data_IF_659619417358
#
_entry.id   IF_659619417358
#
_cell.length_a   1.000
_cell.length_b   1.000
_cell.length_c   1.000
_cell.angle_alpha   90.00
_cell.angle_beta   90.00
_cell.angle_gamma   90.00
#
_symmetry.space_group_name_H-M   'P 1'
#
loop_
_entity.id
_entity.type
_entity.pdbx_description
1 polymer ?
#
# COMPACT_ATOMS: atom_id res chain seq x y z
N UNK A 1 51.21 -46.98 -19.23
CA UNK A 1 50.69 -46.10 -19.49
C UNK A 1 49.24 -46.17 -19.89
N UNK A 2 49.01 -47.08 -20.29
CA UNK A 2 46.78 -47.21 -20.49
C UNK A 2 46.04 -47.31 -19.21
N UNK A 3 46.63 -47.82 -18.48
CA UNK A 3 45.77 -47.53 -17.13
C UNK A 3 45.60 -46.05 -16.25
N UNK A 4 45.80 -45.64 -16.58
CA UNK A 4 46.15 -43.94 -16.18
C UNK A 4 45.14 -43.49 -16.89
N UNK A 5 45.58 -43.44 -18.45
CA UNK A 5 44.10 -42.59 -19.07
C UNK A 5 42.56 -43.27 -18.47
N UNK A 6 42.29 -44.56 -18.32
CA UNK A 6 41.43 -45.45 -18.75
C UNK A 6 40.60 -44.51 -16.95
N UNK A 7 41.73 -44.31 -16.09
CA UNK A 7 41.39 -43.69 -14.86
C UNK A 7 40.84 -42.44 -14.71
N UNK A 8 41.36 -41.56 -15.80
CA UNK A 8 40.90 -39.80 -16.09
C UNK A 8 40.02 -40.22 -16.96
N UNK A 9 39.71 -40.92 -17.90
CA UNK A 9 37.96 -40.80 -18.29
C UNK A 9 36.80 -41.24 -17.20
N UNK A 10 37.02 -41.93 -16.57
CA UNK A 10 35.89 -42.41 -15.84
C UNK A 10 35.71 -41.31 -14.69
N UNK A 11 37.01 -40.71 -14.19
CA UNK A 11 37.18 -39.63 -13.44
C UNK A 11 35.68 -38.14 -14.14
N UNK A 12 36.56 -38.15 -15.30
CA UNK A 12 35.94 -37.21 -16.26
C UNK A 12 34.21 -37.16 -16.17
N UNK A 13 34.03 -38.18 -17.10
CA UNK A 13 32.34 -38.55 -16.78
C UNK A 13 31.86 -38.82 -15.67
N UNK A 14 32.55 -39.23 -14.65
CA UNK A 14 31.65 -39.13 -13.05
C UNK A 14 31.64 -37.50 -12.57
N UNK A 15 32.03 -36.40 -13.24
CA UNK A 15 32.42 -35.23 -12.92
C UNK A 15 31.06 -34.62 -13.89
N UNK A 16 30.86 -35.02 -15.32
CA UNK A 16 30.14 -34.41 -16.06
C UNK A 16 28.41 -34.86 -15.45
N UNK A 17 28.60 -36.25 -15.40
CA UNK A 17 27.37 -37.11 -14.54
C UNK A 17 26.43 -36.04 -13.52
N UNK A 18 28.12 -35.74 -12.02
CA UNK A 18 27.74 -35.09 -11.14
C UNK A 18 26.83 -33.86 -11.95
N UNK A 19 27.65 -33.11 -13.13
CA UNK A 19 26.95 -31.92 -13.41
C UNK A 19 25.56 -31.50 -13.56
N UNK A 20 25.31 -33.04 -14.53
CA UNK A 20 23.87 -32.68 -15.16
C UNK A 20 22.81 -33.30 -13.97
N UNK A 21 23.40 -34.16 -12.89
CA UNK A 21 22.64 -34.23 -11.81
C UNK A 21 22.24 -32.97 -10.90
N UNK A 22 23.20 -32.19 -10.58
CA UNK A 22 22.70 -31.09 -9.97
C UNK A 22 22.21 -29.89 -10.93
N UNK A 23 21.88 -29.91 -11.90
CA UNK A 23 21.70 -29.38 -12.93
C UNK A 23 20.46 -29.64 -13.35
N UNK A 24 19.80 -30.89 -13.27
CA UNK A 24 18.37 -31.37 -12.93
C UNK A 24 17.63 -31.53 -11.86
N UNK A 25 18.68 -31.64 -10.88
CA UNK A 25 18.36 -31.65 -8.92
C UNK A 25 17.88 -29.88 -8.93
N UNK A 26 18.14 -29.06 -9.67
CA UNK A 26 18.15 -27.78 -9.38
C UNK A 26 17.20 -26.85 -10.18
N UNK A 27 16.97 -27.65 -11.27
CA UNK A 27 15.42 -27.78 -11.80
C UNK A 27 14.19 -28.40 -11.44
N UNK A 28 14.51 -29.24 -10.44
CA UNK A 28 13.22 -29.54 -9.45
C UNK A 28 13.44 -29.05 -8.14
N UNK A 29 14.34 -28.23 -8.28
CA UNK A 29 13.68 -27.10 -6.32
C UNK A 29 13.02 -25.74 -7.05
N UNK A 30 13.17 -25.44 -8.35
CA UNK A 30 12.64 -24.61 -8.46
C UNK A 30 10.48 -24.30 -7.63
N UNK A 31 10.68 -23.60 -7.00
CA UNK A 31 9.63 -23.72 -5.81
C UNK A 31 8.02 -24.30 -6.73
N UNK A 32 7.61 -25.09 -5.88
CA UNK A 32 6.24 -25.79 -6.95
C UNK A 32 5.37 -24.39 -7.05
N UNK A 33 5.57 -23.67 -5.74
CA UNK A 33 4.70 -22.17 -6.02
C UNK A 33 4.51 -21.29 -7.18
N UNK A 34 5.85 -21.70 -8.35
CA UNK A 34 5.88 -20.57 -9.65
C UNK A 34 4.88 -21.65 -10.31
N UNK A 35 5.08 -22.32 -10.62
CA UNK A 35 3.84 -23.62 -11.15
C UNK A 35 2.04 -23.53 -10.84
N UNK A 36 2.21 -23.04 -9.32
CA UNK A 36 1.09 -23.15 -9.06
C UNK A 36 0.54 -21.81 -8.93
N UNK A 37 1.32 -20.69 -9.29
CA UNK A 37 0.78 -19.64 -9.42
C UNK A 37 0.72 -19.12 -10.84
N UNK A 38 1.52 -19.83 -11.66
CA UNK A 38 1.07 -19.81 -13.28
C UNK A 38 0.05 -20.63 -13.26
N UNK A 39 -0.10 -21.93 -13.26
CA UNK A 39 -1.42 -22.86 -13.25
C UNK A 39 -2.99 -22.26 -12.72
N UNK A 40 -2.53 -21.57 -11.41
CA UNK A 40 -3.77 -20.32 -11.34
C UNK A 40 -4.30 -19.19 -11.76
N UNK A 41 -2.92 -18.47 -12.69
CA UNK A 41 -3.04 -17.36 -13.36
C UNK A 41 -3.73 -17.62 -14.73
N UNK A 42 -3.53 -18.94 -15.21
CA UNK A 42 -4.17 -19.80 -16.41
C UNK A 42 -5.40 -20.02 -16.13
N UNK A 43 -5.70 -20.87 -15.28
CA UNK A 43 -7.25 -21.34 -14.76
C UNK A 43 -8.14 -20.03 -14.42
N UNK A 44 -7.33 -18.96 -13.67
CA UNK A 44 -8.35 -17.62 -13.44
C UNK A 44 -8.38 -16.77 -14.79
N UNK A 45 -7.48 -17.23 -15.63
CA UNK A 45 -7.66 -16.31 -17.24
C UNK A 45 -8.64 -17.28 -17.95
N UNK A 46 -8.86 -18.54 -17.77
CA UNK A 46 -9.88 -19.60 -18.78
C UNK A 46 -11.27 -19.46 -17.87
N UNK A 47 -11.43 -18.96 -16.21
CA UNK A 47 -12.46 -19.44 -16.09
C UNK A 47 -13.48 -18.08 -16.42
N UNK A 48 -11.84 -16.50 -16.62
CA UNK A 48 -12.76 -15.17 -16.91
C UNK A 48 -13.31 -15.43 -18.35
N UNK A 49 -12.53 -16.30 -19.39
CA UNK A 49 -12.85 -16.57 -20.69
C UNK A 49 -14.29 -17.17 -20.58
N UNK A 50 -14.47 -18.25 -19.55
CA UNK A 50 -15.51 -19.18 -20.07
C UNK A 50 -16.77 -18.73 -19.36
N UNK A 51 -16.70 -17.73 -18.33
CA UNK A 51 -18.05 -16.69 -18.03
C UNK A 51 -18.27 -15.87 -18.74
N UNK A 52 -17.74 -15.47 -19.90
CA UNK A 52 -17.66 -14.28 -21.09
C UNK A 52 -18.85 -15.18 -21.49
N UNK A 53 -18.38 -16.02 -21.87
CA UNK A 53 -19.23 -16.76 -22.97
C UNK A 53 -20.84 -17.34 -22.63
N UNK A 54 -21.06 -17.47 -21.16
CA UNK A 54 -21.82 -17.69 -20.27
C UNK A 54 -22.97 -16.34 -20.32
N UNK A 55 -22.43 -15.24 -20.46
CA UNK A 55 -23.36 -13.78 -20.77
C UNK A 55 -23.40 -13.59 -21.82
N UNK A 56 -24.15 -14.41 -22.86
CA UNK A 56 -24.92 -14.25 -24.01
C UNK A 56 -26.35 -13.19 -23.54
N UNK A 57 -26.21 -11.78 -23.34
CA UNK A 57 -27.88 -11.51 -23.41
C UNK A 57 -28.27 -11.74 -24.37
N UNK A 58 -29.65 -12.40 -24.08
CA UNK A 58 -30.64 -12.60 -25.23
C UNK A 58 -31.33 -11.06 -25.22
N UNK A 59 -30.87 -9.92 -26.10
CA UNK A 59 -31.32 -9.17 -26.66
C UNK A 59 -32.47 -9.44 -27.06
N UNK A 60 -33.61 -9.55 -26.51
CA UNK A 60 -34.97 -9.59 -27.43
C UNK A 60 -35.29 -7.37 -27.33
N UNK A 61 -34.68 -7.34 -28.66
CA UNK A 61 -35.40 -6.19 -29.46
C UNK A 61 -36.55 -5.77 -29.34
N UNK A 62 -36.97 -5.18 -27.96
CA UNK A 62 -38.20 -4.86 -27.67
C UNK A 62 -37.65 -3.19 -27.64
N UNK A 63 -38.80 -2.38 -28.42
CA UNK A 63 -38.18 -0.62 -28.88
C UNK A 63 -38.01 0.05 -27.58
N UNK A 64 -36.90 -0.35 -26.37
CA UNK A 64 -36.75 0.77 -25.46
C UNK A 64 -36.49 1.83 -25.48
N UNK A 65 -37.60 3.11 -25.69
CA UNK A 65 -36.62 4.51 -25.79
C UNK A 65 -35.68 4.05 -24.45
N UNK A 66 -34.38 4.72 -24.94
CA UNK A 66 -33.52 5.35 -23.70
C UNK A 66 -34.04 6.20 -22.93
N UNK A 67 -34.15 5.10 -21.82
CA UNK A 67 -34.03 6.00 -20.57
C UNK A 67 -33.44 6.61 -20.36
N UNK A 68 -33.94 8.50 -19.74
CA UNK A 68 -32.70 9.70 -19.86
C UNK A 68 -31.47 9.17 -18.51
N UNK A 69 -30.52 10.07 -18.26
CA UNK A 69 -29.70 10.55 -17.16
C UNK A 69 -30.35 10.67 -16.26
N UNK A 70 -30.18 10.31 -14.78
CA UNK A 70 -29.06 9.03 -14.09
C UNK A 70 -30.31 7.51 -14.46
N UNK A 71 -31.40 8.08 -14.47
CA UNK A 71 -31.79 6.44 -14.91
C UNK A 71 -31.26 5.19 -15.52
N UNK A 72 -31.12 5.32 -16.80
CA UNK A 72 -30.82 4.65 -17.31
C UNK A 72 -29.12 3.84 -16.92
N UNK A 73 -28.60 4.78 -16.01
CA UNK A 73 -27.17 4.34 -15.13
C UNK A 73 -27.45 3.07 -13.83
N UNK A 74 -29.04 3.40 -13.58
CA UNK A 74 -29.81 3.00 -12.30
C UNK A 74 -30.41 1.53 -12.98
N UNK A 75 -30.54 1.64 -13.96
CA UNK A 75 -31.47 0.25 -14.69
C UNK A 75 -29.87 -0.74 -14.79
N UNK A 76 -29.40 -0.11 -15.48
CA UNK A 76 -27.46 -0.99 -15.78
C UNK A 76 -27.25 -1.37 -14.81
N UNK A 77 -27.45 -0.66 -13.44
CA UNK A 77 -26.21 -1.49 -12.58
C UNK A 77 -27.33 -2.20 -11.25
N UNK A 78 -28.51 -1.73 -11.62
CA UNK A 78 -29.61 -2.94 -11.22
C UNK A 78 -29.49 -3.96 -11.74
N UNK A 79 -29.08 -4.54 -12.55
CA UNK A 79 -29.44 -5.95 -13.58
C UNK A 79 -27.78 -6.22 -13.44
N UNK A 80 -26.91 -5.45 -13.04
CA UNK A 80 -25.73 -6.15 -12.61
C UNK A 80 -25.93 -6.99 -11.63
N UNK A 81 -26.58 -6.69 -10.55
CA UNK A 81 -27.39 -6.92 -9.27
C UNK A 81 -27.43 -8.65 -9.40
N UNK A 82 -28.10 -8.25 -10.36
CA UNK A 82 -28.78 -10.06 -10.97
C UNK A 82 -27.59 -11.40 -11.55
N UNK A 83 -26.25 -10.84 -10.88
CA UNK A 83 -24.99 -12.24 -11.22
C UNK A 83 -25.06 -12.85 -9.78
N UNK A 84 -25.23 -14.44 -10.30
CA UNK A 84 -24.76 -15.36 -9.70
C UNK A 84 -24.08 -15.60 -8.65
N UNK A 85 -23.02 -14.80 -8.28
CA UNK A 85 -22.44 -14.79 -7.04
C UNK A 85 -22.89 -14.17 -6.37
N UNK A 86 -23.97 -12.92 -6.27
CA UNK A 86 -24.60 -12.91 -5.40
C UNK A 86 -25.47 -13.27 -4.46
N UNK A 87 -25.39 -14.96 -5.19
CA UNK A 87 -26.96 -15.62 -4.38
C UNK A 87 -25.98 -16.46 -2.98
N UNK A 88 -24.53 -16.13 -2.89
CA UNK A 88 -23.48 -16.75 -2.01
C UNK A 88 -23.13 -15.34 -1.41
N UNK A 89 -22.76 -14.67 -2.21
CA UNK A 89 -21.48 -13.34 -1.48
C UNK A 89 -21.91 -12.10 -1.54
N UNK A 90 -21.51 -11.33 -0.71
CA UNK A 90 -22.21 -10.20 -0.14
C UNK A 90 -21.64 -8.89 -1.08
N UNK A 91 -21.85 -7.63 -1.53
CA UNK A 91 -21.67 -6.62 -2.19
C UNK A 91 -22.09 -5.46 -1.48
N UNK A 92 -21.28 -4.11 -0.84
CA UNK A 92 -21.86 -3.12 -0.70
C UNK A 92 -21.55 -2.12 -1.89
N UNK A 93 -22.33 -1.29 -1.87
CA UNK A 93 -22.19 -0.51 -3.41
C UNK A 93 -22.74 1.24 -3.24
N UNK A 94 -21.80 2.02 -3.67
CA UNK A 94 -22.88 3.44 -4.04
C UNK A 94 -22.13 4.14 -4.90
N UNK A 95 -22.40 5.14 -6.01
CA UNK A 95 -22.27 5.59 -6.48
C UNK A 95 -22.89 7.08 -6.63
N UNK A 96 -21.99 8.09 -6.48
CA UNK A 96 -22.49 9.56 -5.90
C UNK A 96 -21.72 10.39 -7.75
N UNK A 97 -22.89 11.27 -7.94
CA UNK A 97 -22.67 12.17 -8.98
C UNK A 97 -22.14 13.64 -8.32
N UNK A 98 -20.87 14.10 -8.56
CA UNK A 98 -20.08 14.94 -7.56
C UNK A 98 -20.44 16.63 -8.68
N UNK A 99 -21.02 16.11 -9.60
CA UNK A 99 -21.06 17.46 -10.12
C UNK A 99 -22.79 17.57 -10.20
N UNK A 100 -23.71 17.28 -10.14
CA UNK A 100 -25.08 16.86 -9.57
C UNK A 100 -25.41 16.97 -8.26
N UNK A 101 -24.52 16.80 -7.37
CA UNK A 101 -24.58 16.85 -5.75
C UNK A 101 -25.92 15.59 -5.21
N UNK A 102 -25.61 14.34 -5.94
CA UNK A 102 -26.75 13.67 -5.81
C UNK A 102 -26.33 11.87 -5.90
N UNK A 103 -27.13 10.71 -5.31
CA UNK A 103 -26.61 10.13 -5.63
C UNK A 103 -27.28 9.42 -6.78
N UNK A 104 -26.50 8.44 -7.52
CA UNK A 104 -27.20 7.90 -8.70
C UNK A 104 -27.28 6.20 -7.49
N UNK A 105 -26.92 5.85 -7.60
CA UNK A 105 -27.00 4.29 -7.10
C UNK A 105 -26.59 3.71 -5.64
N UNK A 106 -27.22 3.36 -4.91
CA UNK A 106 -27.00 2.55 -3.81
C UNK A 106 -27.52 1.38 -3.30
N UNK A 107 -26.42 0.67 -2.94
CA UNK A 107 -27.06 -1.43 -2.46
C UNK A 107 -26.39 -1.30 -1.64
N UNK A 108 -27.06 -1.87 -0.30
CA UNK A 108 -26.23 -2.23 0.95
C UNK A 108 -24.92 -1.65 1.45
N UNK A 109 -25.15 0.03 0.94
CA UNK A 109 -24.18 1.41 1.06
C UNK A 109 -23.40 0.99 2.23
N UNK A 110 -24.81 0.64 3.46
CA UNK A 110 -24.12 1.43 4.90
C UNK A 110 -23.84 0.04 5.58
N UNK A 111 -23.71 -1.23 4.91
CA UNK A 111 -23.60 -2.96 5.43
C UNK A 111 -21.77 -2.84 5.49
N UNK A 112 -21.71 -3.02 6.59
CA UNK A 112 -20.03 -3.21 6.98
C UNK A 112 -19.06 -4.35 6.93
N UNK A 113 -18.31 -4.03 5.91
CA UNK A 113 -17.77 -4.93 5.22
C UNK A 113 -16.27 -4.82 5.50
N UNK A 114 -15.01 -6.25 4.89
CA UNK A 114 -13.66 -5.39 4.87
C UNK A 114 -13.47 -5.00 3.63
N UNK A 115 -12.69 -3.28 4.17
CA UNK A 115 -12.39 -2.91 2.64
C UNK A 115 -11.03 -3.36 1.95
N UNK A 116 -10.08 -4.49 2.43
CA UNK A 116 -9.15 -4.08 2.43
C UNK A 116 -8.74 -3.13 1.96
N UNK A 117 -7.48 -3.03 0.52
CA UNK A 117 -6.39 -1.27 0.58
C UNK A 117 -7.37 -0.71 -0.06
N UNK A 118 -8.82 -0.62 0.24
CA UNK A 118 -9.37 0.73 0.16
C UNK A 118 -9.79 1.47 1.17
N UNK A 119 -9.15 0.81 2.01
CA UNK A 119 -8.61 1.54 3.34
C UNK A 119 -7.84 2.72 2.83
N UNK A 120 -6.85 2.27 2.70
CA UNK A 120 -5.39 3.43 1.81
C UNK A 120 -5.91 4.83 1.30
N UNK A 121 -7.89 4.62 0.97
CA UNK A 121 -8.23 6.09 0.35
C UNK A 121 -8.24 6.73 2.00
N UNK A 122 -8.93 6.13 2.89
CA UNK A 122 -9.66 6.73 4.20
C UNK A 122 -7.99 7.15 5.01
N UNK A 123 -6.93 6.48 4.84
CA UNK A 123 -5.77 7.04 5.86
C UNK A 123 -5.17 8.33 5.02
N UNK A 124 -5.03 8.00 3.48
CA UNK A 124 -4.22 9.05 2.76
C UNK A 124 -4.99 10.17 2.81
N UNK A 125 -6.39 10.30 2.92
CA UNK A 125 -7.08 11.83 2.63
C UNK A 125 -7.04 12.11 4.12
N UNK A 126 -7.20 11.24 5.41
CA UNK A 126 -6.98 11.98 6.26
C UNK A 126 -5.26 12.36 6.62
N UNK A 127 -4.74 11.71 5.83
CA UNK A 127 -3.59 12.61 6.53
C UNK A 127 -3.21 13.41 5.47
N UNK A 128 -3.89 13.89 4.51
CA UNK A 128 -3.86 14.64 3.45
C UNK A 128 -4.50 16.13 4.00
N UNK A 129 -5.80 15.84 5.17
CA UNK A 129 -6.43 16.74 6.13
C UNK A 129 -5.55 16.99 7.26
N UNK A 130 -4.85 16.44 8.06
CA UNK A 130 -4.24 16.88 9.22
C UNK A 130 -2.78 17.49 8.93
N UNK A 131 -1.97 16.74 7.70
CA UNK A 131 -0.66 16.81 7.82
C UNK A 131 -0.31 18.08 6.48
N UNK A 132 -0.99 18.11 5.79
CA UNK A 132 -0.90 18.39 4.21
C UNK A 132 -0.32 18.37 3.36
N UNK A 133 -0.60 18.62 1.77
CA UNK A 133 0.36 18.21 0.95
C UNK A 133 1.78 18.55 1.40
N UNK A 134 2.37 19.25 2.08
CA UNK A 134 4.10 19.66 2.07
C UNK A 134 4.46 18.95 2.89
N UNK A 135 4.03 17.67 4.00
CA UNK A 135 4.47 16.66 4.66
C UNK A 135 5.49 16.19 4.21
N UNK A 136 6.74 15.74 5.44
CA UNK A 136 7.59 14.92 4.51
C UNK A 136 7.83 14.37 5.76
N UNK A 137 8.20 12.88 5.29
CA UNK A 137 8.75 11.65 6.08
C UNK A 137 10.23 11.66 6.57
N UNK A 138 11.01 12.44 7.82
CA UNK A 138 11.76 12.28 7.74
C UNK A 138 12.56 11.61 9.09
N UNK A 139 14.01 11.29 8.40
CA UNK A 139 14.90 10.22 9.78
C UNK A 139 15.91 11.18 9.64
N UNK A 140 16.74 11.43 10.77
CA UNK A 140 17.47 12.41 11.22
C UNK A 140 18.66 11.84 11.59
N UNK A 141 20.02 12.23 11.76
CA UNK A 141 21.14 12.27 12.64
C UNK A 141 21.38 13.39 13.33
N UNK A 142 21.75 12.98 15.00
CA UNK A 142 22.23 13.99 15.61
C UNK A 142 23.27 13.41 16.19
N UNK A 143 24.18 14.74 17.39
CA UNK A 143 25.30 13.89 17.98
C UNK A 143 24.93 15.20 19.31
N UNK A 144 26.34 14.25 20.41
CA UNK A 144 26.41 15.32 21.85
C UNK A 144 27.74 15.29 22.02
N UNK A 145 28.02 15.96 22.55
CA UNK A 145 29.63 16.23 22.80
C UNK A 145 30.52 16.82 21.83
N UNK A 146 32.01 16.76 21.59
CA UNK A 146 32.57 18.02 21.24
C UNK A 146 33.66 16.63 20.35
N UNK A 147 34.21 16.75 18.87
CA UNK A 147 35.23 16.32 18.64
C UNK A 147 36.65 17.39 18.72
N UNK A 148 37.55 16.00 18.48
CA UNK A 148 38.53 16.62 19.59
C UNK A 148 39.30 15.53 18.49
N UNK A 149 40.79 15.99 17.95
CA UNK A 149 41.57 15.18 17.59
C UNK A 149 41.19 14.25 16.88
N UNK A 150 39.67 14.70 16.18
CA UNK A 150 38.95 13.48 14.87
C UNK A 150 38.18 12.25 16.10
N UNK A 151 38.42 12.78 16.92
CA UNK A 151 37.54 11.97 18.13
C UNK A 151 35.84 12.67 18.52
N UNK A 152 35.22 11.97 18.05
CA UNK A 152 34.05 12.27 18.76
C UNK A 152 33.64 12.15 20.51
N UNK A 153 34.03 12.42 21.46
CA UNK A 153 34.03 12.55 22.49
C UNK A 153 32.39 12.64 23.04
N UNK A 154 31.60 11.81 22.59
CA UNK A 154 29.98 11.93 22.41
C UNK A 154 29.32 10.73 21.94
N UNK A 155 28.07 10.62 21.55
CA UNK A 155 26.93 9.62 21.05
C UNK A 155 26.68 10.50 19.47
N UNK A 156 26.02 9.44 19.08
CA UNK A 156 25.57 9.37 17.31
C UNK A 156 23.94 8.95 18.04
N UNK A 157 23.14 9.75 17.20
CA UNK A 157 21.60 9.55 17.91
C UNK A 157 20.72 9.65 16.15
N UNK A 158 20.66 8.32 15.44
CA UNK A 158 19.92 8.23 14.31
C UNK A 158 18.37 8.52 14.71
N UNK A 159 17.81 9.56 15.01
CA UNK A 159 15.73 9.17 15.06
C UNK A 159 15.43 9.13 14.18
N UNK A 160 14.31 7.80 13.93
CA UNK A 160 13.61 7.65 13.37
C UNK A 160 12.18 8.37 13.35
N UNK A 161 12.10 8.59 11.73
CA UNK A 161 10.71 9.21 11.52
C UNK A 161 9.67 7.95 10.65
N UNK A 162 9.58 7.06 10.66
CA UNK A 162 9.32 6.27 10.07
C UNK A 162 8.96 6.66 8.45
N UNK A 163 10.32 6.95 7.83
CA UNK A 163 10.27 7.04 6.38
C UNK A 163 10.49 5.68 5.45
N UNK A 164 9.32 4.99 4.81
CA UNK A 164 9.41 3.96 4.40
C UNK A 164 10.73 3.96 2.89
N UNK A 165 10.87 4.95 2.60
CA UNK A 165 11.53 5.38 1.47
C UNK A 165 13.26 5.57 1.46
N UNK A 166 13.48 5.78 2.87
CA UNK A 166 14.73 5.83 3.30
C UNK A 166 15.72 4.88 2.92
N UNK A 167 16.75 5.32 1.91
CA UNK A 167 17.50 4.44 1.35
C UNK A 167 19.20 3.91 1.31
N UNK A 168 20.28 3.48 0.51
CA UNK A 168 21.62 3.32 0.65
C UNK A 168 22.13 5.17 0.00
N UNK A 169 21.42 5.77 -0.45
CA UNK A 169 21.85 6.82 -1.02
C UNK A 169 21.39 8.17 0.34
N UNK A 170 20.14 7.93 1.06
CA UNK A 170 20.52 8.67 2.57
C UNK A 170 21.38 8.26 3.55
N UNK A 171 21.52 6.83 3.87
CA UNK A 171 23.08 6.17 4.56
C UNK A 171 24.09 6.86 4.06
N UNK A 172 24.37 7.02 2.92
CA UNK A 172 25.70 7.94 2.89
C UNK A 172 25.84 9.04 2.74
N UNK A 173 24.74 10.04 2.47
CA UNK A 173 24.54 11.18 3.17
C UNK A 173 24.59 10.96 4.59
N UNK A 174 24.23 10.33 5.46
CA UNK A 174 24.23 10.01 6.85
C UNK A 174 25.75 9.90 7.56
N UNK A 175 26.96 9.06 6.51
CA UNK A 175 28.46 8.73 6.37
C UNK A 175 28.82 10.08 6.31
N UNK A 176 28.58 10.18 5.41
CA UNK A 176 29.09 11.46 4.58
C UNK A 176 29.33 12.74 5.70
N UNK A 177 28.23 12.82 5.97
CA UNK A 177 28.19 13.84 6.96
C UNK A 177 28.63 13.89 8.26
N UNK A 178 29.19 12.72 9.05
CA UNK A 178 29.85 12.25 10.11
C UNK A 178 31.69 12.57 9.52
N UNK A 179 31.60 12.31 7.95
CA UNK A 179 33.19 12.47 7.49
C UNK A 179 33.23 13.90 7.67
N UNK A 180 32.40 14.63 7.03
CA UNK A 180 32.33 16.07 7.08
C UNK A 180 32.68 16.94 8.25
N UNK A 181 32.55 16.74 9.86
CA UNK A 181 32.96 17.14 10.77
C UNK A 181 34.61 16.28 11.23
N UNK A 182 34.95 15.50 10.41
CA UNK A 182 36.29 14.90 10.53
C UNK A 182 36.49 14.08 11.87
N UNK A 183 34.95 13.07 12.06
CA UNK A 183 34.87 12.19 12.92
C UNK A 183 35.24 10.74 12.47
N UNK A 184 36.82 10.89 12.80
CA UNK A 184 37.18 9.10 12.99
C UNK A 184 36.98 8.21 13.69
N UNK A 185 36.27 8.61 14.91
CA UNK A 185 36.33 7.92 15.56
C UNK A 185 35.22 8.45 16.61
N UNK A 186 33.85 7.31 16.97
CA UNK A 186 33.00 8.34 17.81
C UNK A 186 33.29 6.71 19.09
N UNK A 187 33.82 7.94 20.26
CA UNK A 187 34.19 7.43 21.89
C UNK A 187 32.80 7.41 22.44
N UNK A 188 31.99 7.00 22.04
CA UNK A 188 30.85 6.85 22.52
C UNK A 188 29.33 5.47 22.16
N UNK A 189 28.38 5.60 22.26
CA UNK A 189 27.03 4.96 21.45
C UNK A 189 26.72 5.41 19.88
N UNK A 190 26.16 4.62 19.17
CA UNK A 190 25.85 5.01 17.87
C UNK A 190 23.62 4.44 18.77
N UNK A 191 23.09 5.51 19.13
CA UNK A 191 21.53 5.31 19.12
C UNK A 191 20.97 5.13 18.30
N UNK A 192 19.68 4.23 18.35
CA UNK A 192 18.44 3.98 17.61
C UNK A 192 17.45 4.78 18.39
N UNK A 193 17.09 5.93 18.05
CA UNK A 193 15.81 6.37 18.40
C UNK A 193 14.29 6.14 17.78
N UNK A 194 13.65 5.52 18.58
CA UNK A 194 12.65 4.71 18.02
C UNK A 194 11.39 5.29 18.51
N UNK A 195 11.27 6.19 18.99
CA UNK A 195 10.76 7.03 20.35
C UNK A 195 9.31 7.37 19.41
N UNK A 196 9.18 7.13 18.50
CA UNK A 196 8.04 8.20 17.79
C UNK A 196 6.84 7.19 17.81
N UNK A 197 7.08 5.82 17.97
CA UNK A 197 6.06 5.20 17.93
C UNK A 197 6.17 4.17 19.26
N UNK A 198 5.47 3.49 19.42
CA UNK A 198 5.47 2.26 20.74
C UNK A 198 6.47 0.73 19.91
N UNK A 199 6.66 -0.30 20.68
CA UNK A 199 7.09 -1.15 20.23
C UNK A 199 6.71 -2.28 19.73
N UNK A 200 5.56 -1.83 19.57
CA UNK A 200 5.04 -3.44 18.50
C UNK A 200 4.85 -2.76 17.21
N UNK A 201 5.55 -4.06 16.46
CA UNK A 201 6.33 -4.03 15.31
C UNK A 201 5.16 -4.94 14.49
N UNK A 202 4.19 -5.15 14.58
CA UNK A 202 2.97 -5.90 13.75
C UNK A 202 1.66 -5.24 14.10
N UNK A 203 1.02 -5.63 13.10
CA UNK A 203 -0.75 -4.91 13.24
C UNK A 203 -1.62 -5.62 13.87
N UNK A 204 -2.52 -5.16 14.72
CA UNK A 204 -3.51 -6.08 14.80
C UNK A 204 -4.62 -6.78 14.51
N UNK A 205 -4.35 -8.07 14.18
CA UNK A 205 -5.30 -8.71 13.24
C UNK A 205 -4.80 -9.34 11.60
N UNK A 206 -3.22 -9.00 11.56
CA UNK A 206 -2.70 -9.63 10.71
C UNK A 206 -2.55 -10.96 10.93
N UNK A 207 -2.31 -11.79 9.70
CA UNK A 207 -2.48 -13.39 9.80
C UNK A 207 -0.89 -13.50 9.55
N UNK A 208 -0.51 -14.26 10.05
CA UNK A 208 1.42 -14.46 10.27
C UNK A 208 1.54 -14.97 9.01
N UNK A 209 0.90 -15.41 8.04
CA UNK A 209 1.62 -15.88 6.94
C UNK A 209 1.21 -15.36 5.76
N UNK A 210 0.84 -13.66 6.21
CA UNK A 210 0.94 -12.67 5.09
C UNK A 210 2.29 -12.24 5.13
N UNK A 211 2.36 -11.39 3.98
CA UNK A 211 3.56 -10.92 3.92
C UNK A 211 3.43 -9.28 4.33
N UNK A 212 3.33 -9.27 5.98
CA UNK A 212 3.68 -8.50 6.50
C UNK A 212 4.59 -7.56 6.93
N UNK A 213 4.15 -6.34 6.85
CA UNK A 213 5.52 -5.13 7.08
C UNK A 213 5.97 -5.20 8.25
N UNK A 214 7.14 -5.19 8.33
CA UNK A 214 7.87 -4.67 9.91
C UNK A 214 7.64 -3.58 10.45
N UNK A 215 7.19 -3.01 11.22
CA UNK A 215 6.49 -1.52 12.27
C UNK A 215 7.36 -1.17 12.66
N UNK A 216 8.39 -0.25 12.45
CA UNK A 216 9.40 0.42 13.11
C UNK A 216 9.98 1.73 12.34
N UNK A 217 10.22 2.80 13.28
CA UNK A 217 10.43 4.07 12.67
C UNK A 217 12.13 4.08 11.93
N UNK A 218 13.10 3.52 11.95
CA UNK A 218 14.23 2.61 11.78
C UNK A 218 13.89 2.17 10.56
N UNK A 219 14.13 2.06 9.12
CA UNK A 219 13.75 1.38 8.16
C UNK A 219 15.25 1.84 7.50
N UNK A 220 15.19 0.53 6.25
CA UNK A 220 16.51 1.33 5.08
C UNK A 220 16.08 0.27 3.83
N UNK A 221 15.50 0.50 2.37
CA UNK A 221 14.47 -0.37 1.60
C UNK A 221 13.54 -0.67 2.20
N UNK A 222 12.59 -0.25 3.21
CA UNK A 222 11.69 -0.98 3.82
C UNK A 222 11.95 -2.25 4.56
N UNK A 223 13.09 -2.29 5.54
CA UNK A 223 13.41 -3.42 6.18
C UNK A 223 13.93 -2.78 7.31
N UNK A 224 13.47 -3.71 8.84
CA UNK A 224 14.06 -3.24 9.63
C UNK A 224 15.72 -3.93 10.11
N UNK A 225 16.71 -3.17 9.32
CA UNK A 225 18.11 -3.28 9.43
C UNK A 225 18.54 -2.22 9.48
N UNK A 226 18.12 -1.03 9.93
CA UNK A 226 18.96 0.66 9.54
C UNK A 226 19.85 0.03 10.46
N UNK A 227 19.90 -0.13 11.64
CA UNK A 227 21.41 0.05 12.26
C UNK A 227 22.57 -1.04 12.28
N UNK A 228 21.89 -1.99 11.79
CA UNK A 228 23.13 -2.97 11.18
C UNK A 228 23.85 -2.72 9.70
N UNK A 229 22.91 -1.75 8.78
CA UNK A 229 23.35 -1.23 7.45
C UNK A 229 24.01 0.05 7.90
N UNK A 230 24.14 0.50 9.26
CA UNK A 230 24.71 2.25 9.29
C UNK A 230 26.10 2.14 10.01
N UNK A 231 26.14 0.66 10.70
CA UNK A 231 27.46 0.05 11.61
C UNK A 231 28.30 -0.27 10.30
N UNK A 232 28.08 -1.06 9.43
CA UNK A 232 28.66 -1.70 7.87
C UNK A 232 28.95 -0.42 7.53
N UNK A 233 28.37 0.94 6.85
CA UNK A 233 28.54 1.96 6.12
C UNK A 233 29.63 2.54 7.03
N UNK A 234 29.68 2.75 8.20
CA UNK A 234 30.41 3.46 9.00
C UNK A 234 31.83 2.96 9.40
N UNK A 235 32.30 1.62 8.91
CA UNK A 235 33.13 0.86 8.91
C UNK A 235 33.72 0.91 7.91
N UNK A 236 32.92 0.73 6.95
CA UNK A 236 33.87 0.97 5.30
C UNK A 236 33.98 2.15 4.93
N UNK A 237 33.60 3.25 5.91
CA UNK A 237 33.91 4.59 5.65
C UNK A 237 35.11 4.90 6.12
N UNK A 238 36.05 3.92 6.64
CA UNK A 238 36.93 4.05 8.42
C UNK A 238 36.68 4.75 9.48
N UNK A 239 35.46 5.07 9.56
CA UNK A 239 34.95 5.36 10.90
C UNK A 239 34.98 4.28 12.31
N UNK A 240 35.30 4.08 13.32
CA UNK A 240 35.33 3.36 14.12
C UNK A 240 34.52 3.69 15.04
N UNK A 241 33.89 2.74 16.00
CA UNK A 241 32.58 2.97 16.88
C UNK A 241 32.77 2.19 18.32
N UNK A 242 33.44 2.87 19.65
CA UNK A 242 34.40 1.90 20.70
C UNK A 242 32.82 1.20 21.17
N UNK A 243 31.82 1.83 21.30
CA UNK A 243 30.77 1.12 22.63
C UNK A 243 29.51 0.42 21.09
N UNK A 244 29.79 0.21 19.87
CA UNK A 244 28.87 0.32 19.68
C UNK A 244 27.02 0.33 19.26
N UNK A 245 26.12 -0.01 19.01
CA UNK A 245 25.14 0.71 19.04
C UNK A 245 23.86 0.25 19.72
N UNK A 246 22.39 1.05 20.71
CA UNK A 246 21.50 0.52 21.29
C UNK A 246 20.52 1.35 20.94
N UNK A 247 19.61 0.71 21.80
CA UNK A 247 18.10 1.61 21.45
C UNK A 247 18.94 3.14 22.46
N UNK A 248 18.32 4.15 22.33
CA UNK A 248 18.34 5.28 23.25
C UNK A 248 17.25 6.68 22.60
N UNK A 249 16.95 7.51 23.31
CA UNK A 249 16.04 8.55 22.91
C UNK A 249 17.18 9.81 22.98
N UNK A 250 17.25 10.42 21.60
CA UNK A 250 17.68 11.52 21.47
C UNK A 250 17.63 12.72 22.65
N UNK A 251 18.51 13.27 23.50
CA UNK A 251 18.47 13.99 24.47
C UNK A 251 18.01 15.92 23.84
N UNK A 252 17.56 16.65 24.65
CA UNK A 252 17.18 17.81 23.84
C UNK A 252 18.73 18.60 23.82
N UNK A 253 19.71 18.41 24.32
CA UNK A 253 20.94 19.07 23.61
C UNK A 253 21.88 18.53 22.17
N UNK A 254 21.28 17.36 22.13
CA UNK A 254 21.56 17.12 20.91
C UNK A 254 21.69 18.28 19.47
N UNK A 255 22.85 17.97 18.63
CA UNK A 255 22.83 19.09 17.92
C UNK A 255 22.32 18.23 16.77
N UNK A 256 21.46 18.71 15.90
CA UNK A 256 21.62 17.86 14.30
C UNK A 256 22.49 18.20 13.63
N UNK A 257 23.29 16.51 12.81
CA UNK A 257 24.27 16.74 11.66
C UNK A 257 23.78 16.75 10.43
N UNK A 258 22.38 15.94 10.64
CA UNK A 258 21.90 15.61 8.75
C UNK A 258 20.57 15.30 9.01
N UNK A 259 19.78 15.26 7.93
CA UNK A 259 18.52 15.15 8.02
C UNK A 259 17.58 14.66 6.54
N UNK A 260 17.59 13.58 6.29
CA UNK A 260 17.29 12.99 4.71
C UNK A 260 15.37 12.75 5.09
N UNK A 261 14.58 13.04 4.09
CA UNK A 261 12.97 13.07 3.81
C UNK A 261 12.62 12.55 2.57
N UNK A 262 11.57 11.99 1.73
CA UNK A 262 10.78 11.95 1.02
C UNK A 262 8.83 12.85 1.48
N UNK A 263 8.59 13.24 0.39
CA UNK A 263 7.62 13.98 0.16
C UNK A 263 6.53 12.83 0.76
N UNK A 264 5.40 13.41 1.40
CA UNK A 264 3.79 12.69 1.06
C UNK A 264 3.39 12.21 -0.77
N UNK A 265 3.73 13.38 -1.10
CA UNK A 265 3.13 12.76 -2.67
C UNK A 265 4.34 11.77 -3.04
N UNK A 266 5.52 11.04 -2.61
CA UNK A 266 6.58 10.03 -3.25
C UNK A 266 6.01 8.83 -2.39
N UNK A 267 5.45 9.15 -1.05
CA UNK A 267 4.93 7.85 -0.35
C UNK A 267 3.51 7.39 -1.12
N UNK A 268 2.78 8.69 -1.02
CA UNK A 268 1.30 8.32 -1.84
C UNK A 268 1.38 7.71 -2.85
N UNK A 269 2.68 7.97 -3.84
CA UNK A 269 2.69 7.58 -5.16
C UNK A 269 2.86 5.91 -5.01
N UNK A 270 3.82 5.43 -3.94
CA UNK A 270 3.76 4.04 -4.08
C UNK A 270 2.85 3.10 -3.03
N UNK A 271 2.12 4.38 -2.02
CA UNK A 271 1.01 3.68 -1.49
C UNK A 271 0.01 3.24 -1.88
N UNK A 272 -0.11 3.96 -3.27
CA UNK A 272 -1.99 3.88 -4.25
C UNK A 272 -1.41 2.70 -5.34
N UNK A 273 -0.29 3.69 -5.86
CA UNK A 273 -0.33 2.56 -7.30
C UNK A 273 0.15 1.31 -6.84
N UNK A 274 1.15 0.67 -6.05
CA UNK A 274 1.32 -0.23 -6.15
C UNK A 274 0.69 -0.98 -4.72
N UNK A 275 0.14 -0.08 -3.96
CA UNK A 275 -1.03 -0.88 -3.33
C UNK A 275 -0.01 -1.60 -1.84
N UNK A 276 0.97 -0.93 -1.44
CA UNK A 276 1.70 -1.28 -0.56
C UNK A 276 1.60 -0.97 0.48
N UNK A 277 1.45 -1.81 2.06
CA UNK A 277 1.16 -2.26 3.24
C UNK A 277 1.84 -1.07 4.09
N UNK A 278 3.35 -1.29 3.69
CA UNK A 278 4.50 -0.42 4.62
C UNK A 278 4.07 1.18 4.35
N UNK A 279 4.30 1.44 3.55
CA UNK A 279 3.61 2.61 2.98
C UNK A 279 2.59 3.56 3.73
N UNK A 280 1.13 2.44 3.76
CA UNK A 280 0.25 3.11 4.44
C UNK A 280 0.02 2.94 5.88
N UNK A 281 1.07 2.21 6.54
CA UNK A 281 1.28 2.07 8.15
C UNK A 281 1.70 3.42 8.23
N UNK A 282 3.19 3.67 7.47
CA UNK A 282 4.11 4.70 8.13
C UNK A 282 3.09 5.89 7.58
N UNK A 283 2.55 6.53 6.59
CA UNK A 283 1.55 7.36 7.25
C UNK A 283 0.49 7.19 8.14
N UNK A 284 -0.27 6.23 8.41
CA UNK A 284 -0.84 5.87 9.35
C UNK A 284 0.05 6.33 10.80
N UNK A 285 0.91 5.38 11.64
CA UNK A 285 1.79 6.13 12.49
C UNK A 285 2.62 7.68 12.21
N UNK A 286 2.58 8.38 10.97
CA UNK A 286 2.33 10.18 11.20
C UNK A 286 0.81 10.57 11.35
N UNK A 287 0.08 9.66 11.51
CA UNK A 287 -0.90 10.47 11.67
C UNK A 287 -1.29 10.33 13.66
N UNK A 288 -0.88 9.18 13.82
CA UNK A 288 -0.74 8.87 15.49
C UNK A 288 0.22 9.74 15.88
N UNK A 289 1.57 9.95 15.07
CA UNK A 289 2.47 10.92 16.03
C UNK A 289 1.80 12.56 16.10
N UNK A 290 1.23 12.77 15.32
CA UNK A 290 0.50 13.98 14.81
C UNK A 290 -0.46 14.33 16.22
N UNK A 291 -1.14 13.31 17.23
CA UNK A 291 -1.57 13.63 18.02
C UNK A 291 -0.65 14.33 19.65
N UNK A 292 0.23 14.45 19.54
CA UNK A 292 1.47 15.03 20.05
C UNK A 292 1.92 13.94 21.39
N UNK A 293 1.44 12.49 21.35
CA UNK A 293 2.02 12.06 21.45
C UNK A 293 3.32 11.04 21.47
N UNK A 294 4.52 10.47 22.28
CA UNK A 294 5.41 10.08 22.53
C UNK A 294 5.58 9.07 23.33
N UNK A 295 5.70 7.37 22.96
CA UNK A 295 5.28 7.03 21.54
C UNK A 295 4.17 7.03 21.18
N UNK A 296 4.07 7.07 20.16
CA UNK A 296 2.87 7.27 19.81
C UNK A 296 1.98 5.43 19.25
N UNK A 297 0.97 5.73 19.34
CA UNK A 297 0.34 4.09 18.77
C UNK A 297 -0.34 3.80 17.70
N UNK A 298 -0.88 2.83 17.49
CA UNK A 298 -2.12 2.83 16.50
C UNK A 298 -3.44 3.33 16.80
N UNK A 299 -3.49 3.43 18.13
CA UNK A 299 -4.86 3.97 18.81
C UNK A 299 -4.53 5.21 18.78
N UNK A 300 -3.71 6.18 18.26
CA UNK A 300 -3.81 7.92 18.31
C UNK A 300 -4.23 7.63 16.68
N UNK A 301 -3.23 6.85 16.21
CA UNK A 301 -3.84 7.01 14.61
C UNK A 301 -5.38 6.90 14.50
N UNK A 302 -6.15 5.85 14.89
CA UNK A 302 -7.42 5.84 15.16
C UNK A 302 -7.99 6.88 15.27
N UNK A 303 -7.71 7.57 16.28
CA UNK A 303 -8.15 8.78 16.58
C UNK A 303 -8.19 10.00 15.92
N UNK A 304 -7.06 9.93 15.03
CA UNK A 304 -7.22 10.94 14.22
C UNK A 304 -7.98 11.01 13.32
N UNK A 305 -8.42 9.60 12.37
CA UNK A 305 -9.54 8.88 11.68
C UNK A 305 -10.67 9.34 11.88
N UNK A 306 -11.44 8.97 13.49
CA UNK A 306 -12.28 9.30 13.97
C UNK A 306 -12.81 10.65 13.91
N UNK A 307 -11.76 11.86 14.10
CA UNK A 307 -11.71 13.09 14.07
C UNK A 307 -12.36 13.71 12.69
N UNK A 308 -11.95 12.83 11.74
CA UNK A 308 -12.44 12.96 10.36
C UNK A 308 -13.24 12.77 10.05
N UNK A 309 -14.07 11.49 10.57
CA UNK A 309 -15.37 10.89 10.35
C UNK A 309 -16.86 11.68 11.00
N UNK A 310 -15.80 12.14 12.39
CA UNK A 310 -17.02 12.93 12.59
C UNK A 310 -16.94 14.25 11.80
N UNK A 311 -16.04 14.76 11.32
CA UNK A 311 -15.95 16.20 10.36
C UNK A 311 -16.75 15.81 9.26
N UNK A 312 -16.98 14.31 8.93
CA UNK A 312 -17.67 14.17 7.65
C UNK A 312 -19.18 14.23 8.26
N UNK A 313 -19.71 14.59 9.59
CA UNK A 313 -20.80 14.07 10.09
C UNK A 313 -21.40 12.99 9.92
N UNK A 314 -20.68 11.66 9.95
CA UNK A 314 -21.02 10.53 10.37
C UNK A 314 -20.51 10.23 11.68
N UNK A 315 -21.32 8.89 12.55
CA UNK A 315 -20.24 8.54 13.83
C UNK A 315 -19.67 7.50 13.38
N UNK A 316 -18.52 7.57 14.40
CA UNK A 316 -16.99 7.10 13.83
C UNK A 316 -17.18 5.94 14.86
N UNK A 317 -18.36 5.41 15.36
CA UNK A 317 -18.41 3.98 16.36
C UNK A 317 -18.85 3.34 15.56
N UNK A 318 -19.53 3.51 14.54
CA UNK A 318 -19.95 2.71 13.57
C UNK A 318 -19.26 1.96 13.09
N UNK A 319 -18.46 2.30 12.81
CA UNK A 319 -16.69 1.61 12.02
C UNK A 319 -15.63 1.14 12.89
N UNK A 320 -15.12 0.05 12.31
CA UNK A 320 -14.13 -0.23 13.00
C UNK A 320 -12.59 -0.16 12.59
N UNK A 321 -11.84 0.86 12.26
CA UNK A 321 -10.24 1.00 11.77
C UNK A 321 -9.45 0.43 12.75
N UNK A 322 -8.31 -0.08 12.21
CA UNK A 322 -7.54 -0.99 12.83
C UNK A 322 -6.24 -0.61 12.82
N UNK A 323 -6.01 -0.57 11.59
CA UNK A 323 -4.69 -0.40 10.60
C UNK A 323 -4.83 0.94 9.15
N UNK A 324 -3.80 1.22 8.75
CA UNK A 324 -4.16 1.77 7.65
C UNK A 324 -3.69 1.36 6.58
N UNK A 325 -3.88 0.20 6.47
CA UNK A 325 -3.33 -0.66 4.94
C UNK A 325 -4.36 -1.08 4.67
N UNK A 326 -5.50 -1.76 5.46
CA UNK A 326 -6.55 -2.56 5.64
C UNK A 326 -6.19 -4.23 5.14
N UNK A 327 -4.57 -4.45 5.37
CA UNK A 327 -4.19 -5.55 5.72
C UNK A 327 -5.33 -6.60 7.15
N UNK A 328 -5.70 -6.10 7.95
CA UNK A 328 -6.30 -6.49 9.04
C UNK A 328 -7.60 -6.54 8.75
N UNK A 329 -7.92 -8.27 9.43
CA UNK A 329 -8.89 -8.53 8.91
C UNK A 329 -10.29 -8.31 10.06
N UNK A 330 -9.74 -7.37 10.84
CA UNK A 330 -10.64 -6.61 11.94
C UNK A 330 -11.17 -5.69 11.24
N UNK A 331 -10.82 -4.43 10.17
CA UNK A 331 -11.35 -3.36 9.33
C UNK A 331 -12.92 -3.57 8.88
N UNK A 332 -13.58 -2.95 9.84
CA UNK A 332 -15.24 -2.87 8.82
C UNK A 332 -15.40 -1.33 8.60
N UNK A 333 -16.02 -1.54 7.14
CA UNK A 333 -16.53 0.04 6.74
C UNK A 333 -17.67 -0.22 6.34
N UNK A 334 -17.87 0.81 5.45
CA UNK A 334 -19.01 0.86 4.43
C UNK A 334 -18.82 1.45 2.97
N UNK A 335 -19.55 1.18 2.20
CA UNK A 335 -19.76 1.98 0.43
C UNK A 335 -19.44 3.20 1.46
N UNK A 336 -20.85 3.76 1.85
CA UNK A 336 -21.33 4.88 2.12
C UNK A 336 -19.96 5.60 2.53
N UNK A 337 -18.95 5.47 3.40
CA UNK A 337 -18.20 5.61 4.38
C UNK A 337 -17.31 6.22 3.08
N UNK A 338 -16.40 5.60 2.37
CA UNK A 338 -15.28 5.60 1.22
C UNK A 338 -16.08 6.76 0.23
N UNK A 339 -17.33 6.86 0.18
CA UNK A 339 -18.05 8.12 -0.59
C UNK A 339 -17.83 8.94 -0.03
N UNK A 340 -18.37 9.61 1.21
CA UNK A 340 -17.80 10.58 2.00
C UNK A 340 -16.55 10.90 1.87
N UNK A 341 -15.64 9.90 2.19
CA UNK A 341 -14.24 10.75 1.92
C UNK A 341 -13.46 11.38 0.59
N UNK A 342 -14.28 10.17 -0.21
CA UNK A 342 -14.30 10.79 -1.59
C UNK A 342 -14.50 11.89 -1.80
N UNK A 343 -15.71 12.48 -1.54
CA UNK A 343 -16.57 13.48 -2.00
C UNK A 343 -16.08 14.62 -1.19
N UNK A 344 -15.51 14.57 -0.21
CA UNK A 344 -14.30 15.16 0.97
C UNK A 344 -12.99 15.48 0.47
N UNK A 345 -12.67 14.94 -0.25
CA UNK A 345 -11.14 14.95 -0.91
C UNK A 345 -11.58 15.81 -2.39
N UNK A 346 -12.23 15.34 -2.90
CA UNK A 346 -12.62 15.86 -4.29
C UNK A 346 -12.90 17.59 -4.39
N UNK A 347 -14.07 17.87 -3.04
CA UNK A 347 -14.63 19.54 -2.72
C UNK A 347 -13.23 20.17 -2.06
N UNK A 348 -11.80 19.55 -1.70
CA UNK A 348 -11.16 20.05 -1.07
C UNK A 348 -9.88 19.72 -1.95
N UNK A 349 -9.32 20.74 -2.63
CA UNK A 349 -8.43 21.06 -3.99
C UNK A 349 -6.87 21.27 -3.39
N UNK A 350 -6.85 21.02 -2.13
CA UNK A 350 -5.55 21.15 -1.35
C UNK A 350 -5.29 19.85 -0.82
N UNK A 351 -6.17 18.66 -1.10
CA UNK A 351 -6.48 16.93 -0.74
C UNK A 351 -6.38 16.61 -2.46
N UNK A 352 -7.44 16.83 -3.25
CA UNK A 352 -7.59 16.06 -4.23
C UNK A 352 -6.39 16.36 -5.20
N UNK A 353 -5.69 17.34 -5.56
CA UNK A 353 -4.40 17.35 -6.24
C UNK A 353 -3.14 16.71 -5.95
N UNK A 354 -2.89 16.02 -4.78
CA UNK A 354 -2.05 15.10 -4.45
C UNK A 354 -2.78 13.59 -4.26
N UNK A 355 -4.40 13.68 -4.18
CA UNK A 355 -4.73 12.28 -4.15
C UNK A 355 -4.41 11.28 -5.26
N UNK A 356 -5.30 12.60 -6.30
CA UNK A 356 -5.84 11.81 -7.57
C UNK A 356 -4.69 11.44 -8.15
N UNK A 357 -3.70 12.09 -8.74
CA UNK A 357 -2.68 11.84 -9.44
C UNK A 357 -1.58 10.57 -8.79
N UNK A 358 -1.90 9.94 -7.36
CA UNK A 358 -1.65 8.68 -7.04
C UNK A 358 -2.59 7.47 -6.97
N UNK A 359 -4.21 8.15 -7.15
CA UNK A 359 -4.57 6.55 -7.39
C UNK A 359 -3.99 5.87 -8.78
N UNK A 360 -3.71 4.39 -9.19
CA UNK A 360 -3.89 4.00 -10.05
C UNK A 360 -5.02 4.41 -11.04
N UNK A 361 -4.76 4.11 -12.75
CA UNK A 361 -5.43 4.96 -13.44
C UNK A 361 -5.81 3.30 -14.57
N UNK A 362 -7.09 2.90 -15.16
CA UNK A 362 -7.40 1.90 -15.44
C UNK A 362 -6.59 2.23 -17.15
N UNK A 363 -6.07 0.98 -17.21
CA UNK A 363 -5.01 0.76 -18.45
C UNK A 363 -4.34 1.27 -18.79
N UNK A 364 -3.65 2.02 -17.55
CA UNK A 364 -2.15 2.93 -17.84
C UNK A 364 -1.34 2.04 -16.48
N UNK A 365 -1.85 2.33 -15.30
CA UNK A 365 -0.76 1.88 -14.23
C UNK A 365 -1.10 1.18 -13.11
N UNK A 366 -0.50 0.67 -12.58
CA UNK A 366 -0.50 0.26 -10.84
C UNK A 366 -1.26 -1.11 -11.07
N UNK A 367 -2.16 -0.56 -9.85
CA UNK A 367 -2.91 -2.31 -9.73
C UNK A 367 -4.00 -2.07 -10.57
N UNK A 368 -4.19 -1.11 -11.60
CA UNK A 368 -5.51 -1.56 -13.08
C UNK A 368 -4.77 -1.00 -14.44
N UNK A 369 -3.38 -1.43 -14.02
CA UNK A 369 -2.52 -1.22 -15.69
C UNK A 369 -3.41 -2.50 -16.56
N UNK A 370 -3.54 -3.49 -16.01
CA UNK A 370 -4.29 -4.36 -16.93
C UNK A 370 -5.99 -4.57 -16.83
N UNK A 371 -6.88 -3.75 -16.08
CA UNK A 371 -7.87 -3.78 -16.06
C UNK A 371 -8.56 -2.54 -16.69
N UNK A 372 -9.89 -2.97 -17.01
CA UNK A 372 -10.72 -1.55 -18.01
C UNK A 372 -9.78 -0.82 -19.18
N UNK A 373 -9.52 -1.76 -19.98
CA UNK A 373 -8.56 -1.01 -21.03
C UNK A 373 -10.11 -0.63 -22.20
N UNK A 374 -11.18 -1.04 -22.22
CA UNK A 374 -12.09 -0.60 -23.11
C UNK A 374 -12.35 1.17 -23.10
N UNK A 375 -12.95 1.57 -24.18
CA UNK A 375 -12.58 2.66 -25.07
C UNK A 375 -13.12 4.03 -23.85
N UNK A 376 -14.04 3.58 -22.97
CA UNK A 376 -14.26 4.89 -22.08
C UNK A 376 -13.44 4.64 -20.83
N UNK A 377 -13.44 3.63 -20.33
CA UNK A 377 -13.09 3.01 -18.84
C UNK A 377 -11.32 3.78 -18.88
N UNK A 378 -10.61 3.35 -19.70
CA UNK A 378 -8.85 3.32 -20.06
C UNK A 378 -8.83 4.99 -19.59
N UNK A 379 -8.03 5.28 -19.10
CA UNK A 379 -7.30 6.26 -18.28
C UNK A 379 -8.29 7.22 -17.62
N UNK A 380 -9.65 6.84 -17.65
CA UNK A 380 -10.83 7.40 -17.25
C UNK A 380 -11.31 7.29 -15.57
N UNK A 381 -11.00 5.85 -15.49
CA UNK A 381 -11.32 5.53 -13.84
C UNK A 381 -9.96 5.92 -13.23
N UNK A 382 -9.89 6.08 -12.26
CA UNK A 382 -8.94 6.45 -10.93
C UNK A 382 -9.36 5.90 -10.14
N UNK A 383 -8.75 4.66 -9.69
CA UNK A 383 -8.97 4.24 -8.42
C UNK A 383 -8.52 3.44 -7.37
N UNK A 384 -8.78 3.14 -6.25
CA UNK A 384 -7.71 2.23 -5.40
C UNK A 384 -8.38 1.07 -5.39
N UNK A 385 -7.83 -0.11 -5.88
CA UNK A 385 -8.06 -1.68 -5.41
C UNK A 385 -8.35 -1.68 -4.24
N UNK A 386 -8.72 -3.15 -3.76
CA UNK A 386 -8.66 -3.98 -2.32
C UNK A 386 -8.61 -5.43 -2.94
N UNK A 387 -7.49 -6.65 -2.14
CA UNK A 387 -7.77 -7.63 -2.84
C UNK A 387 -7.40 -8.25 -0.75
N UNK A 388 -8.40 -8.93 -0.22
CA UNK A 388 -7.82 -10.41 0.80
C UNK A 388 -8.52 -11.58 0.07
N UNK A 389 -8.36 -12.55 0.96
CA UNK A 389 -8.46 -13.88 0.94
C UNK A 389 -10.73 -13.30 0.61
N UNK A 390 -11.14 -13.91 -0.37
CA UNK A 390 -12.62 -13.72 0.34
C UNK A 390 -13.28 -12.21 -0.25
N UNK A 391 -12.26 -11.50 -0.59
CA UNK A 391 -12.54 -9.94 -0.47
C UNK A 391 -11.76 -8.86 -1.67
N UNK A 392 -12.74 -8.33 -2.78
CA UNK A 392 -12.38 -7.55 -3.54
C UNK A 392 -12.83 -6.34 -3.33
N UNK A 393 -12.40 -5.18 -3.40
CA UNK A 393 -12.86 -3.67 -3.05
C UNK A 393 -12.20 -3.02 -4.31
N UNK A 394 -12.96 -1.89 -4.57
CA UNK A 394 -12.51 -0.60 -5.79
C UNK A 394 -13.27 0.38 -5.36
N UNK A 395 -12.32 2.03 -5.36
CA UNK A 395 -12.91 3.02 -4.94
C UNK A 395 -12.44 4.17 -5.46
N UNK A 396 -12.97 4.85 -5.96
CA UNK A 396 -12.32 6.35 -6.59
C UNK A 396 -13.82 7.41 -7.47
N UNK A 397 -12.80 7.39 -8.62
CA UNK A 397 -14.00 8.45 -9.56
C UNK A 397 -13.61 7.98 -10.97
N UNK A 398 -14.41 8.17 -11.76
CA UNK A 398 -14.70 8.48 -12.87
C UNK A 398 -15.34 9.64 -13.97
N UNK A 399 -15.46 9.65 -14.69
CA UNK A 399 -16.31 10.65 -15.75
C UNK A 399 -17.32 9.86 -16.68
N UNK A 400 -18.40 10.37 -16.87
CA UNK A 400 -19.45 10.10 -17.57
C UNK A 400 -19.19 10.65 -18.89
N UNK A 401 -19.63 10.17 -19.77
CA UNK A 401 -20.04 10.75 -20.99
C UNK A 401 -20.89 11.87 -21.40
N UNK A 402 -21.49 12.17 -20.48
CA UNK A 402 -22.51 13.89 -20.39
C UNK A 402 -21.56 14.83 -19.83
N UNK A 403 -20.31 14.13 -19.07
CA UNK A 403 -18.79 15.33 -18.70
C UNK A 403 -19.44 15.57 -16.97
N UNK A 404 -20.34 14.77 -16.36
CA UNK A 404 -20.27 14.89 -15.13
C UNK A 404 -19.23 13.73 -14.24
N UNK A 405 -18.55 14.24 -13.33
CA UNK A 405 -17.90 13.73 -12.61
C UNK A 405 -18.31 12.47 -11.39
N UNK A 406 -18.41 11.40 -11.50
CA UNK A 406 -18.62 10.19 -10.00
C UNK A 406 -17.67 9.74 -9.69
N UNK A 407 -17.72 9.65 -7.98
CA UNK A 407 -17.36 8.50 -7.39
C UNK A 407 -17.83 7.26 -6.87
N UNK A 408 -17.44 6.40 -7.04
CA UNK A 408 -18.39 5.37 -6.78
C UNK A 408 -16.93 4.26 -5.55
N UNK A 409 -17.55 3.37 -4.92
CA UNK A 409 -17.24 2.16 -4.11
C UNK A 409 -17.86 1.08 -4.01
N UNK A 410 -17.33 -0.11 -4.12
CA UNK A 410 -17.62 -1.44 -4.30
C UNK A 410 -16.62 -1.95 -3.65
N UNK A 411 -17.44 -2.89 -2.62
CA UNK A 411 -16.88 -3.93 -1.61
C UNK A 411 -17.44 -5.01 -1.44
N UNK A 412 -17.37 -6.34 -2.28
CA UNK A 412 -17.05 -7.53 -2.71
C UNK A 412 -16.98 -8.36 -1.29
N UNK A 413 -17.72 -8.96 -0.27
CA UNK A 413 -16.72 -10.18 0.53
C UNK A 413 -17.28 -11.12 0.15
N UNK A 414 -17.22 -12.42 1.04
CA UNK A 414 -17.47 -14.16 0.59
C UNK A 414 -17.58 -14.65 -0.90
N UNK A 415 -16.47 -13.78 -1.37
CA UNK A 415 -16.56 -14.38 -3.00
C UNK A 415 -15.10 -15.79 -2.79
N UNK A 416 -15.52 -16.38 -3.52
CA UNK A 416 -14.74 -17.76 -3.96
C UNK A 416 -13.33 -17.17 -4.90
N UNK A 417 -13.70 -16.62 -5.67
CA UNK A 417 -12.81 -16.55 -6.09
C UNK A 417 -12.56 -14.89 -6.88
N UNK A 418 -11.77 -14.16 -6.59
CA UNK A 418 -10.95 -12.41 -6.52
C UNK A 418 -11.54 -12.47 -7.72
N UNK A 419 -11.19 -12.84 -8.76
CA UNK A 419 -11.66 -12.75 -10.37
C UNK A 419 -12.75 -12.17 -10.40
N UNK A 420 -13.82 -13.11 -9.70
CA UNK A 420 -15.16 -13.12 -9.48
C UNK A 420 -15.93 -11.50 -9.58
N UNK A 421 -15.17 -10.81 -8.70
CA UNK A 421 -15.53 -9.46 -7.97
C UNK A 421 -14.45 -8.13 -8.79
N UNK A 422 -13.42 -8.74 -9.40
CA UNK A 422 -12.89 -7.91 -10.07
C UNK A 422 -13.90 -7.56 -11.87
N UNK A 423 -13.55 -8.90 -12.40
CA UNK A 423 -14.92 -8.71 -13.27
C UNK A 423 -16.52 -8.07 -13.24
N UNK A 424 -16.87 -8.04 -11.92
CA UNK A 424 -18.22 -7.27 -11.50
C UNK A 424 -18.05 -5.68 -11.54
N UNK A 425 -16.95 -5.33 -10.43
CA UNK A 425 -16.47 -4.09 -10.53
C UNK A 425 -15.71 -3.31 -11.56
N UNK A 426 -15.77 -3.84 -12.81
CA UNK A 426 -14.86 -3.59 -14.00
C UNK A 426 -16.37 -3.33 -15.12
N UNK A 427 -17.39 -4.04 -14.86
CA UNK A 427 -18.58 -3.80 -15.68
C UNK A 427 -19.22 -2.43 -15.30
N UNK A 428 -19.05 -2.36 -13.65
CA UNK A 428 -19.62 -1.22 -12.62
C UNK A 428 -18.82 -0.21 -13.83
N UNK A 429 -17.77 -0.07 -13.40
CA UNK A 429 -17.19 1.63 -13.99
C UNK A 429 -17.38 1.30 -15.28
N UNK A 430 -17.70 0.28 -16.44
CA UNK A 430 -18.15 -0.04 -17.70
C UNK A 430 -19.51 0.76 -17.73
N UNK A 431 -20.70 0.45 -17.20
CA UNK A 431 -21.70 1.27 -17.01
C UNK A 431 -21.74 2.79 -16.79
N UNK A 432 -20.63 3.28 -16.19
CA UNK A 432 -20.78 4.37 -15.50
C UNK A 432 -19.68 5.45 -16.69
N UNK A 433 -19.17 4.88 -17.11
CA UNK A 433 -17.95 5.72 -18.39
C UNK A 433 -18.97 5.55 -19.61
N UNK A 434 -19.81 4.41 -19.80
CA UNK A 434 -20.14 4.77 -21.38
C UNK A 434 -21.33 5.32 -21.87
N UNK A 435 -22.18 5.36 -22.73
CA UNK A 435 -23.10 5.93 -23.14
C UNK A 435 -24.34 5.99 -22.23
#
# INVERSE_FOLDING_TARGET
MNFINERIQIIKMKKINYRLYSVIFILFLLPLHIFAQIDNEVKEQQIELSELDSIAISTSLEDSVAQPWPINKQVQLQELLNNKMFKTSQVGMMVYDITADSTIFQFNEKQLLRPASTMKLITAITALDKLGGGYQFKTSLWKTGNVENRVLKGNIYCVGGFDPMFNNDDMHAFVNSIKELEIDTIAGYVFADTSMKDADKWGEGWCWDDDNPTLTPLLIGGKDRFMDRLMHFLQEAGITVTMGCELGTKPYEAVQVESRFHTIDQVLMKMMKDSNNLYAEAMFYQLASSAGKRPSSAKDARMVIKQLITKLRKDPNKYKIVDGSGLSLYNYVSAELEIEFLKYAYNNKNIFRHLDPSLPSAGIDGTLKKRMQGQYTISNVHAKTGTLTGVSSLAGYCTATNGHVLCFAIINQGIIHNSSGRTFQNKVCEVLCSP
#
